data_IF_880346916753
#
_entry.id   IF_880346916753
#
_cell.length_a   1.000
_cell.length_b   1.000
_cell.length_c   1.000
_cell.angle_alpha   90.00
_cell.angle_beta   90.00
_cell.angle_gamma   90.00
#
_symmetry.space_group_name_H-M   'P 1'
#
loop_
_entity.id
_entity.type
_entity.pdbx_description
1 polymer ?
#
# COMPACT_ATOMS: atom_id res chain seq x y z
N UNK A 1 -1.78 -7.13 -6.08
CA UNK A 1 -3.30 -6.75 -5.15
C UNK A 1 -4.22 -7.48 -5.90
N UNK A 2 -4.66 -8.37 -4.99
CA UNK A 2 -5.04 -9.72 -6.10
C UNK A 2 -6.06 -10.03 -4.51
N UNK A 3 -6.91 -10.11 -3.67
CA UNK A 3 -8.45 -9.94 -3.21
C UNK A 3 -8.60 -8.81 -2.48
N UNK A 4 -9.90 -8.19 -2.96
CA UNK A 4 -10.47 -7.40 -1.72
C UNK A 4 -10.84 -8.93 -0.82
N UNK A 5 -10.88 -8.42 0.34
CA UNK A 5 -11.03 -8.67 1.92
C UNK A 5 -12.15 -9.72 2.27
N UNK A 6 -12.75 -10.38 1.19
CA UNK A 6 -13.77 -11.44 1.03
C UNK A 6 -13.57 -12.79 2.24
N UNK A 7 -12.62 -13.50 2.13
CA UNK A 7 -11.93 -15.04 2.41
C UNK A 7 -12.22 -14.44 4.19
N UNK A 8 -11.83 -13.61 5.00
CA UNK A 8 -11.79 -13.56 6.41
C UNK A 8 -12.35 -12.48 7.24
N UNK A 9 -12.90 -11.35 6.59
CA UNK A 9 -13.56 -10.29 6.84
C UNK A 9 -14.79 -10.01 7.46
N UNK A 10 -15.92 -11.08 6.71
CA UNK A 10 -17.37 -11.07 6.70
C UNK A 10 -18.29 -11.49 8.39
N UNK A 11 -16.72 -12.27 9.22
CA UNK A 11 -17.35 -12.41 10.22
C UNK A 11 -16.92 -10.99 11.37
N UNK A 12 -16.90 -10.23 10.98
CA UNK A 12 -16.02 -9.24 11.77
C UNK A 12 -16.91 -7.67 11.66
N UNK A 13 -17.73 -7.76 10.90
CA UNK A 13 -18.42 -6.19 10.57
C UNK A 13 -17.68 -5.09 10.07
N UNK A 14 -16.85 -5.87 9.32
CA UNK A 14 -16.19 -4.34 8.95
C UNK A 14 -16.47 -3.20 7.65
N UNK A 15 -16.28 -2.32 7.74
CA UNK A 15 -16.83 -1.31 7.07
C UNK A 15 -16.50 -1.44 5.46
N UNK A 16 -17.06 -1.26 4.11
CA UNK A 16 -17.15 -1.68 2.82
C UNK A 16 -15.35 -1.11 2.12
N UNK A 17 -15.19 -2.06 1.63
CA UNK A 17 -13.71 -2.25 1.26
C UNK A 17 -13.54 -1.18 0.25
N UNK A 18 -12.43 -0.28 -0.29
CA UNK A 18 -12.03 0.31 -1.36
C UNK A 18 -13.06 -0.32 -2.73
N UNK A 19 -12.31 -1.81 -3.15
CA UNK A 19 -12.89 -2.08 -4.45
C UNK A 19 -14.50 -2.45 -4.03
N UNK A 20 -15.09 -2.28 -3.13
CA UNK A 20 -16.62 -2.14 -2.65
C UNK A 20 -17.21 -1.59 -2.88
N UNK A 21 -16.37 -0.24 -2.28
CA UNK A 21 -17.16 1.34 -2.87
C UNK A 21 -16.93 1.53 -4.15
N UNK A 22 -15.93 0.90 -4.89
CA UNK A 22 -15.62 1.34 -5.93
C UNK A 22 -16.65 0.56 -7.36
N UNK A 23 -16.96 -0.31 -6.57
CA UNK A 23 -18.14 -1.54 -7.50
C UNK A 23 -19.38 -0.91 -7.55
N UNK A 24 -19.77 -0.92 -5.98
CA UNK A 24 -21.01 0.35 -5.48
C UNK A 24 -21.44 1.23 -6.52
N UNK A 25 -20.24 1.99 -6.52
CA UNK A 25 -20.61 3.33 -7.07
C UNK A 25 -20.44 3.35 -8.88
N UNK A 26 -19.88 2.63 -9.01
CA UNK A 26 -19.81 2.70 -11.10
C UNK A 26 -20.53 1.19 -11.53
N UNK A 27 -20.82 0.26 -10.13
CA UNK A 27 -21.89 -0.58 -11.09
C UNK A 27 -20.74 -2.08 -11.96
N UNK A 28 -18.88 -1.71 -12.03
CA UNK A 28 -18.36 -2.32 -12.70
C UNK A 28 -17.99 -3.92 -11.73
N UNK A 29 -17.54 -4.82 -12.76
CA UNK A 29 -16.99 -6.07 -11.57
C UNK A 29 -15.81 -5.78 -10.85
N UNK A 30 -15.55 -6.59 -10.07
CA UNK A 30 -14.37 -6.53 -9.02
C UNK A 30 -13.20 -6.14 -9.44
N UNK A 31 -12.90 -7.63 -10.86
CA UNK A 31 -11.55 -7.41 -11.61
C UNK A 31 -11.62 -6.03 -11.95
N UNK A 32 -12.30 -5.02 -12.49
CA UNK A 32 -12.01 -3.76 -13.34
C UNK A 32 -11.81 -2.96 -11.97
N UNK A 33 -12.66 -3.34 -11.08
CA UNK A 33 -12.08 -2.15 -10.02
C UNK A 33 -10.92 -2.15 -9.61
N UNK A 34 -10.53 -3.80 -8.98
CA UNK A 34 -8.82 -3.68 -8.97
C UNK A 34 -7.94 -2.80 -9.56
N UNK A 35 -8.28 -3.17 -10.82
CA UNK A 35 -6.89 -2.56 -12.32
C UNK A 35 -7.15 -0.91 -12.03
N UNK A 36 -8.64 -0.19 -11.78
CA UNK A 36 -8.66 1.11 -11.94
C UNK A 36 -8.26 1.67 -10.49
N UNK A 37 -8.27 0.53 -9.44
CA UNK A 37 -7.85 1.55 -8.04
C UNK A 37 -6.38 0.87 -8.18
N UNK A 38 -5.51 -0.13 -8.70
CA UNK A 38 -3.78 0.10 -9.28
C UNK A 38 -3.38 1.10 -10.04
N UNK A 39 -4.22 1.52 -10.62
CA UNK A 39 -3.88 3.03 -11.54
C UNK A 39 -3.70 4.19 -10.65
N UNK A 40 -4.84 3.96 -9.49
CA UNK A 40 -4.85 5.45 -8.53
C UNK A 40 -3.12 4.98 -8.34
N UNK A 41 -2.95 3.98 -7.31
CA UNK A 41 -1.89 3.60 -6.63
C UNK A 41 -0.69 4.28 -7.53
N UNK A 42 -0.60 3.59 -8.19
CA UNK A 42 0.61 4.00 -9.28
C UNK A 42 0.99 5.27 -9.49
N UNK A 43 0.04 5.78 -9.80
CA UNK A 43 0.32 7.49 -9.84
C UNK A 43 0.28 8.20 -8.43
N UNK A 44 -0.61 7.71 -7.81
CA UNK A 44 -0.09 8.39 -6.15
C UNK A 44 1.44 8.40 -5.50
N UNK A 45 1.88 6.89 -6.25
CA UNK A 45 3.42 6.48 -6.20
C UNK A 45 4.45 7.28 -6.62
N UNK A 46 4.29 8.04 -8.13
CA UNK A 46 4.73 8.58 -8.60
C UNK A 46 4.75 10.39 -7.91
N UNK A 47 3.47 10.90 -7.92
CA UNK A 47 3.62 12.04 -7.05
C UNK A 47 4.11 12.49 -5.67
N UNK A 48 3.98 10.88 -4.63
CA UNK A 48 4.61 10.81 -3.90
C UNK A 48 6.36 10.97 -3.81
N UNK A 49 7.10 10.42 -4.98
CA UNK A 49 8.58 10.43 -5.58
C UNK A 49 8.93 12.08 -5.58
N UNK A 50 8.15 12.34 -6.73
CA UNK A 50 8.38 13.85 -7.06
C UNK A 50 8.23 14.71 -5.80
N UNK A 51 7.09 14.65 -5.00
CA UNK A 51 7.01 15.46 -3.91
C UNK A 51 8.05 15.52 -2.68
N UNK A 52 8.62 14.08 -2.62
CA UNK A 52 9.90 13.92 -1.63
C UNK A 52 10.94 14.41 -2.46
N UNK A 53 11.26 14.50 -3.65
CA UNK A 53 12.00 15.34 -4.47
C UNK A 53 12.28 16.41 -4.34
N UNK A 54 10.89 17.35 -4.61
CA UNK A 54 10.58 19.13 -4.31
C UNK A 54 11.61 19.30 -2.87
N UNK A 55 11.18 18.47 -2.29
CA UNK A 55 10.93 19.08 -0.47
C UNK A 55 12.31 18.98 -0.14
N UNK A 56 12.68 17.84 -0.62
CA UNK A 56 14.34 17.74 0.00
C UNK A 56 14.97 18.37 -0.65
N UNK A 57 15.05 19.23 -1.70
CA UNK A 57 15.34 20.53 -2.82
C UNK A 57 15.23 21.78 -1.43
N UNK A 58 13.80 21.97 -1.31
CA UNK A 58 13.41 23.19 -0.67
C UNK A 58 13.52 23.05 0.91
N UNK A 59 14.49 22.34 2.10
CA UNK A 59 15.06 22.25 3.47
C UNK A 59 13.35 22.44 3.83
N UNK A 60 12.69 21.99 3.51
CA UNK A 60 11.55 22.58 4.83
C UNK A 60 11.27 21.56 5.78
N UNK A 61 11.74 20.12 5.56
CA UNK A 61 11.65 19.31 6.30
C UNK A 61 12.86 18.40 7.09
N UNK A 62 13.16 17.72 8.28
CA UNK A 62 14.27 16.71 8.34
C UNK A 62 13.96 15.65 7.39
N UNK A 63 14.96 14.72 6.78
CA UNK A 63 14.93 14.18 5.96
C UNK A 63 14.26 12.80 6.63
N UNK A 64 14.60 12.62 7.59
CA UNK A 64 14.16 11.42 8.61
C UNK A 64 12.54 11.67 8.33
N UNK A 65 11.71 12.60 8.03
CA UNK A 65 10.35 12.94 8.49
C UNK A 65 10.10 12.22 6.68
N UNK A 66 10.90 12.85 5.54
CA UNK A 66 10.68 12.63 4.24
C UNK A 66 10.64 11.45 4.31
N UNK A 67 11.60 10.52 4.62
CA UNK A 67 12.05 9.21 4.55
C UNK A 67 11.02 8.19 4.55
N UNK A 68 10.14 8.60 6.23
CA UNK A 68 9.56 7.92 7.07
C UNK A 68 8.36 7.69 5.91
N UNK A 69 7.59 8.72 5.30
CA UNK A 69 6.82 8.34 4.65
C UNK A 69 6.77 8.02 3.38
N UNK A 70 8.02 7.98 2.69
CA UNK A 70 8.28 6.91 1.31
C UNK A 70 8.31 5.36 2.00
N UNK A 71 8.94 5.43 3.36
CA UNK A 71 9.55 3.76 3.81
C UNK A 71 7.79 3.41 3.91
N UNK A 72 6.83 4.27 4.92
CA UNK A 72 5.68 3.76 4.90
C UNK A 72 4.62 3.18 3.81
N UNK A 73 4.81 3.72 3.01
CA UNK A 73 4.50 3.44 1.53
C UNK A 73 5.05 1.92 0.97
N UNK A 74 6.39 2.32 1.12
CA UNK A 74 6.76 0.78 0.73
C UNK A 74 6.83 -0.28 1.21
N UNK A 75 6.54 -0.04 2.98
CA UNK A 75 6.14 -1.47 3.78
C UNK A 75 4.80 -1.86 3.43
N UNK A 76 3.82 -0.65 3.31
CA UNK A 76 2.90 -1.30 3.18
C UNK A 76 2.18 -1.64 1.47
N UNK A 77 3.17 -1.39 0.72
CA UNK A 77 3.12 -2.19 -0.53
C UNK A 77 3.79 -3.53 -0.82
N UNK A 78 4.65 -3.55 0.02
CA UNK A 78 5.18 -5.23 0.28
C UNK A 78 4.84 -6.06 1.06
N UNK A 79 3.68 -5.83 2.01
CA UNK A 79 3.26 -6.29 3.03
C UNK A 79 1.77 -7.00 2.40
N UNK A 80 1.17 -6.10 1.19
CA UNK A 80 -0.11 -5.75 0.82
C UNK A 80 -0.15 -6.56 -0.88
N UNK A 81 0.94 -6.68 -1.38
CA UNK A 81 1.21 -6.72 -2.62
C UNK A 81 0.66 -8.22 -3.47
N UNK A 82 0.51 -9.11 -2.52
CA UNK A 82 -0.36 -10.49 -3.04
C UNK A 82 -1.09 -11.06 -2.22
N UNK A 83 -0.79 -10.85 -0.99
CA UNK A 83 -2.23 -10.91 0.22
C UNK A 83 -2.07 -10.61 1.27
N UNK A 84 -2.80 -10.79 2.13
CA UNK A 84 -2.26 -10.15 3.60
C UNK A 84 -1.02 -10.29 4.59
N UNK A 85 -0.12 -10.25 4.34
CA UNK A 85 0.91 -10.33 4.74
C UNK A 85 1.78 -9.94 6.47
N UNK A 86 0.59 -8.57 6.26
CA UNK A 86 1.03 -8.04 7.76
C UNK A 86 -0.04 -8.98 8.92
N UNK A 87 -1.40 -9.24 8.52
CA UNK A 87 -1.75 -9.45 9.78
C UNK A 87 -2.04 -11.24 9.67
N UNK A 88 -1.14 -11.92 8.52
CA UNK A 88 -1.13 -13.41 8.11
C UNK A 88 0.29 -13.10 7.95
N UNK A 89 1.02 -13.32 8.47
CA UNK A 89 2.61 -13.11 8.70
C UNK A 89 3.44 -14.64 8.07
N UNK A 90 3.53 -14.71 7.03
CA UNK A 90 4.34 -16.33 6.65
C UNK A 90 5.88 -15.91 7.17
N UNK A 91 6.77 -17.02 6.56
CA UNK A 91 8.06 -17.10 6.57
C UNK A 91 9.11 -15.92 5.44
N UNK A 92 8.19 -15.52 4.90
CA UNK A 92 8.60 -14.93 3.76
C UNK A 92 8.67 -12.96 4.09
N UNK A 93 7.68 -12.88 4.73
CA UNK A 93 7.67 -11.55 5.29
C UNK A 93 8.34 -11.30 6.32
N UNK A 94 8.77 -12.08 7.07
CA UNK A 94 9.56 -11.75 8.46
C UNK A 94 11.13 -11.94 7.56
N UNK A 95 11.61 -12.43 6.82
CA UNK A 95 12.71 -12.35 6.39
C UNK A 95 13.58 -11.16 5.81
N UNK A 96 11.96 -10.89 5.08
CA UNK A 96 12.23 -9.51 4.02
C UNK A 96 12.21 -8.29 4.99
N UNK A 97 11.27 -8.22 6.61
CA UNK A 97 11.36 -7.00 7.38
C UNK A 97 12.85 -7.10 7.61
N UNK A 98 13.22 -7.76 8.02
CA UNK A 98 15.03 -7.97 8.55
C UNK A 98 15.20 -6.86 7.69
N UNK A 99 15.89 -7.80 6.21
CA UNK A 99 16.56 -7.33 5.20
C UNK A 99 15.89 -5.10 5.07
N UNK A 100 14.57 -5.23 5.02
CA UNK A 100 14.22 -3.36 5.02
C UNK A 100 14.70 -2.80 5.73
N UNK A 101 14.71 -3.34 7.26
CA UNK A 101 15.34 -2.78 8.34
C UNK A 101 16.79 -2.80 9.00
N UNK A 102 17.03 -3.78 8.76
CA UNK A 102 18.80 -3.75 9.09
C UNK A 102 19.96 -3.50 7.98
N UNK A 103 19.31 -3.09 7.01
CA UNK A 103 20.53 -2.78 5.27
C UNK A 103 20.04 -1.20 5.64
N UNK A 104 21.23 -0.69 6.11
CA UNK A 104 21.18 1.09 5.37
C UNK A 104 21.72 0.67 3.66
N UNK A 105 21.28 1.65 2.91
CA UNK A 105 21.32 1.80 1.64
C UNK A 105 23.26 1.48 1.20
#
# INVERSE_FOLDING_TARGET
>A
MGKCFRRFGQGRGHVACAVECYTKQYGVPKGEAIVELNKEVVEAWKSMIQDHIDVKFCTKFPDVILHFGLNLARVANFYYKERDGFTFVDGETKHLMTLSLTMPI
#
